data_IF_544434344182
#
_entry.id   IF_544434344182
#
_cell.length_a   1.000
_cell.length_b   1.000
_cell.length_c   1.000
_cell.angle_alpha   90.00
_cell.angle_beta   90.00
_cell.angle_gamma   90.00
#
_symmetry.space_group_name_H-M   'P 1'
#
loop_
_entity.id
_entity.type
_entity.pdbx_description
1 polymer ?
#
# COMPACT_ATOMS: atom_id res chain seq x y z
N UNK A 1 40.41 46.68 11.86
CA UNK A 1 39.10 46.64 11.21
C UNK A 1 39.06 45.38 11.09
N UNK A 2 38.70 44.19 12.27
CA UNK A 2 38.42 43.05 11.98
C UNK A 2 37.04 42.54 12.54
N UNK A 3 36.41 43.23 13.61
CA UNK A 3 35.35 42.92 14.07
C UNK A 3 33.49 42.81 13.41
N UNK A 4 33.71 43.67 12.10
CA UNK A 4 32.38 43.22 11.35
C UNK A 4 32.10 41.78 10.24
N UNK A 5 33.36 41.57 9.94
CA UNK A 5 33.39 40.44 9.24
C UNK A 5 32.87 39.25 10.17
N UNK A 6 32.91 39.27 11.49
CA UNK A 6 33.15 37.66 12.31
C UNK A 6 31.81 37.71 12.74
N UNK A 7 31.32 38.73 13.07
CA UNK A 7 29.28 39.20 13.47
C UNK A 7 28.59 38.84 11.81
N UNK A 8 29.13 39.10 11.21
CA UNK A 8 28.17 38.55 9.58
C UNK A 8 28.39 37.07 9.37
N UNK A 9 29.01 36.72 9.33
CA UNK A 9 29.30 34.97 9.45
C UNK A 9 28.78 34.14 10.50
N UNK A 10 28.97 34.68 11.49
CA UNK A 10 28.28 34.20 12.71
C UNK A 10 26.45 34.50 12.66
N UNK A 11 25.64 35.57 12.33
CA UNK A 11 24.68 35.67 12.10
C UNK A 11 24.21 34.78 10.28
N UNK A 12 24.91 34.60 9.45
CA UNK A 12 25.02 33.69 8.53
C UNK A 12 25.02 32.40 8.76
N UNK A 13 25.46 31.96 9.80
CA UNK A 13 25.54 30.24 10.12
C UNK A 13 24.48 29.93 11.29
N UNK A 14 23.68 30.80 12.12
CA UNK A 14 22.95 30.59 12.39
C UNK A 14 21.47 30.79 11.65
N UNK A 15 21.48 31.92 10.43
CA UNK A 15 20.25 31.07 9.66
C UNK A 15 20.43 30.27 9.04
N UNK A 16 21.46 29.55 8.93
CA UNK A 16 21.46 28.54 8.11
C UNK A 16 21.24 27.20 8.86
N UNK A 17 21.29 27.22 10.08
CA UNK A 17 21.27 26.08 11.05
C UNK A 17 19.52 26.45 11.53
N UNK A 18 18.55 27.50 11.57
CA UNK A 18 17.25 27.10 11.61
C UNK A 18 16.21 27.15 10.60
N UNK A 19 17.11 27.60 9.41
CA UNK A 19 16.35 26.75 7.89
C UNK A 19 16.40 25.67 8.47
N UNK A 20 18.28 24.44 8.03
CA UNK A 20 17.42 23.05 8.21
C UNK A 20 16.90 22.62 8.96
N UNK A 21 16.39 23.10 10.39
CA UNK A 21 15.87 22.33 10.96
C UNK A 21 14.42 22.13 10.92
N UNK A 22 13.71 22.89 9.90
CA UNK A 22 12.13 23.16 9.28
C UNK A 22 11.90 22.40 8.41
N UNK A 23 12.88 21.15 7.50
CA UNK A 23 13.15 20.06 6.76
C UNK A 23 12.85 19.21 7.31
N UNK A 24 12.85 18.95 8.59
CA UNK A 24 12.80 17.41 9.43
C UNK A 24 11.42 17.40 9.91
N UNK A 25 10.54 18.07 9.64
CA UNK A 25 9.15 17.53 9.95
C UNK A 25 8.02 17.33 9.58
N UNK A 26 8.34 16.37 8.08
CA UNK A 26 7.45 15.89 7.61
C UNK A 26 7.94 14.35 7.89
N UNK A 27 7.75 13.72 8.91
CA UNK A 27 7.32 12.16 9.03
C UNK A 27 6.09 12.14 9.03
N UNK A 28 5.16 12.01 7.87
CA UNK A 28 4.42 11.27 7.66
C UNK A 28 4.32 9.84 8.09
N UNK A 29 3.82 9.24 9.63
CA UNK A 29 3.99 8.32 10.43
C UNK A 29 4.43 7.39 9.29
N UNK A 30 5.33 6.94 9.32
CA UNK A 30 5.65 5.47 8.72
C UNK A 30 4.92 4.69 9.09
N UNK A 31 4.08 4.07 8.60
CA UNK A 31 3.07 3.13 8.64
C UNK A 31 3.95 2.08 9.09
N UNK A 32 4.26 1.39 9.51
CA UNK A 32 4.91 0.29 9.77
C UNK A 32 4.42 -0.51 9.01
N UNK A 33 5.57 -0.94 7.95
CA UNK A 33 5.25 -2.18 6.79
C UNK A 33 5.70 -2.93 7.90
N UNK A 34 4.18 -3.71 7.74
CA UNK A 34 4.59 -5.32 8.25
C UNK A 34 4.43 -6.35 7.81
N UNK A 35 5.99 -6.78 8.02
CA UNK A 35 6.73 -7.21 7.17
C UNK A 35 5.93 -8.94 7.15
N UNK A 36 5.23 -9.52 6.47
CA UNK A 36 4.52 -10.69 6.04
C UNK A 36 5.66 -11.77 6.84
N UNK A 37 5.71 -12.40 7.74
CA UNK A 37 6.18 -14.00 8.06
C UNK A 37 6.29 -14.83 6.69
N UNK A 38 4.63 -15.20 6.94
CA UNK A 38 4.03 -16.59 6.02
C UNK A 38 3.06 -16.16 5.39
N UNK A 39 2.32 -16.81 4.79
CA UNK A 39 1.11 -16.75 4.25
C UNK A 39 -0.16 -16.36 5.14
N UNK A 40 0.10 -16.80 6.66
CA UNK A 40 -1.39 -16.64 7.30
C UNK A 40 -1.32 -15.51 7.60
N UNK A 41 -0.03 -14.21 7.58
CA UNK A 41 -0.34 -12.82 7.85
C UNK A 41 -1.13 -12.23 7.01
N UNK A 42 -0.79 -12.41 5.62
CA UNK A 42 -1.57 -12.13 4.73
C UNK A 42 -3.17 -12.51 4.55
N UNK A 43 -3.61 -13.63 4.52
CA UNK A 43 -4.95 -14.20 5.03
C UNK A 43 -5.52 -13.57 6.15
N UNK A 44 -4.77 -12.94 6.67
CA UNK A 44 -5.26 -12.11 8.50
C UNK A 44 -5.88 -10.90 8.17
N UNK A 45 -4.86 -10.41 7.12
CA UNK A 45 -4.62 -8.84 6.90
C UNK A 45 -5.64 -8.74 6.15
N UNK A 46 -6.04 -9.48 4.98
CA UNK A 46 -7.16 -9.51 3.92
C UNK A 46 -8.78 -9.53 5.20
N UNK A 47 -8.53 -10.81 5.82
CA UNK A 47 -9.59 -10.96 6.41
C UNK A 47 -10.02 -9.67 7.08
N UNK A 48 -9.41 -8.93 7.93
CA UNK A 48 -9.33 -8.05 8.94
C UNK A 48 -10.17 -7.09 8.57
N UNK A 49 -9.38 -6.68 6.91
CA UNK A 49 -9.65 -5.51 5.89
C UNK A 49 -10.94 -5.80 5.26
N UNK A 50 -11.35 -6.76 5.17
CA UNK A 50 -13.08 -7.11 4.90
C UNK A 50 -13.87 -6.95 5.91
N UNK A 51 -13.44 -6.63 6.93
CA UNK A 51 -14.32 -6.63 8.20
C UNK A 51 -14.20 -4.91 7.98
N UNK A 52 -13.39 -3.87 7.48
CA UNK A 52 -13.67 -2.99 7.66
C UNK A 52 -14.81 -1.97 7.03
N UNK A 53 -15.58 -1.01 7.87
CA UNK A 53 -16.74 -0.28 7.52
C UNK A 53 -16.27 0.56 6.44
N UNK A 54 -15.37 1.85 7.02
CA UNK A 54 -14.51 2.70 5.86
C UNK A 54 -13.90 2.11 5.02
N UNK A 55 -14.47 2.74 3.83
CA UNK A 55 -14.00 2.37 2.62
C UNK A 55 -12.75 3.09 1.94
N UNK A 56 -12.57 4.31 2.61
CA UNK A 56 -11.08 4.77 2.52
C UNK A 56 -10.20 4.00 3.35
N UNK A 57 -10.60 4.05 4.49
CA UNK A 57 -9.48 3.11 5.04
C UNK A 57 -8.38 1.97 4.09
N UNK A 58 -10.20 0.64 3.92
CA UNK A 58 -9.79 -0.19 3.18
C UNK A 58 -8.74 0.44 1.86
N UNK A 59 -9.33 1.05 1.11
CA UNK A 59 -8.24 1.72 0.01
C UNK A 59 -7.23 2.19 0.55
N UNK A 60 -7.09 2.92 1.20
CA UNK A 60 -5.45 3.07 1.73
C UNK A 60 -4.92 2.34 2.12
N UNK A 61 -5.52 1.13 2.61
CA UNK A 61 -4.41 -0.21 3.21
C UNK A 61 -4.35 -0.88 2.24
N UNK A 62 -5.35 -1.54 1.22
CA UNK A 62 -4.53 -1.88 -0.40
C UNK A 62 -4.11 -1.32 -0.84
N UNK A 63 -3.63 -0.09 -0.85
CA UNK A 63 -2.33 0.64 -1.69
C UNK A 63 -1.05 0.08 -1.29
N UNK A 64 -1.14 0.14 0.31
CA UNK A 64 0.05 -0.50 1.18
C UNK A 64 -0.11 -1.92 0.92
N UNK A 65 -0.84 -2.80 0.88
CA UNK A 65 -0.68 -4.37 0.78
C UNK A 65 -0.23 -4.37 -0.76
N UNK A 66 -0.45 -3.41 -1.60
CA UNK A 66 0.13 -3.43 -2.92
C UNK A 66 1.59 -3.54 -3.34
N UNK A 67 1.69 -2.26 -2.85
CA UNK A 67 3.50 -2.05 -2.74
C UNK A 67 4.26 -2.78 -1.71
N UNK A 68 3.62 -3.36 -0.81
CA UNK A 68 4.27 -4.60 0.07
C UNK A 68 4.80 -5.26 -0.24
N UNK A 69 3.59 -6.14 -0.74
CA UNK A 69 3.45 -7.65 -1.66
C UNK A 69 4.81 -7.61 -2.84
N UNK A 70 4.70 -6.22 -3.75
CA UNK A 70 5.90 -6.49 -4.71
C UNK A 70 7.17 -5.69 -3.96
N UNK A 71 7.28 -5.63 -3.00
CA UNK A 71 8.50 -4.97 -2.74
C UNK A 71 9.30 -6.86 -1.75
N UNK A 72 8.49 -7.71 -1.27
CA UNK A 72 8.67 -8.51 -0.59
C UNK A 72 8.92 -9.75 -1.58
N UNK A 73 8.05 -9.85 -2.69
CA UNK A 73 8.09 -10.56 -3.68
C UNK A 73 9.52 -10.42 -4.49
N UNK A 74 10.25 -9.36 -4.45
CA UNK A 74 11.50 -9.17 -5.24
C UNK A 74 12.64 -9.69 -3.86
N UNK A 75 12.33 -9.50 -2.88
CA UNK A 75 13.47 -9.53 -1.98
C UNK A 75 13.30 -10.99 -1.66
N UNK A 76 12.60 -11.96 -1.74
CA UNK A 76 12.48 -13.53 -2.10
C UNK A 76 13.15 -14.05 -3.13
N UNK A 77 12.54 -13.07 -4.23
CA UNK A 77 13.18 -13.90 -5.39
C UNK A 77 15.44 -13.52 -5.39
N UNK A 78 15.58 -12.50 -4.86
CA UNK A 78 16.68 -12.52 -4.66
C UNK A 78 17.85 -12.74 -3.74
N UNK A 79 16.96 -13.83 -2.34
CA UNK A 79 18.02 -13.80 -1.18
C UNK A 79 17.14 -15.44 -1.47
N UNK A 80 16.70 -15.83 -2.79
CA UNK A 80 17.11 -17.25 -2.78
C UNK A 80 15.70 -18.06 -1.63
N UNK A 81 15.26 -17.35 -0.63
CA UNK A 81 14.62 -18.04 0.25
C UNK A 81 13.05 -18.26 0.05
N UNK A 82 12.83 -19.41 -0.05
CA UNK A 82 11.45 -20.10 -1.00
C UNK A 82 10.58 -20.62 -0.04
N UNK A 83 9.96 -19.35 0.78
CA UNK A 83 8.37 -20.38 1.38
C UNK A 83 7.28 -20.40 0.28
N UNK A 84 6.72 -21.48 -0.58
CA UNK A 84 6.36 -21.59 -1.64
C UNK A 84 4.87 -20.90 -1.44
N UNK A 85 4.62 -21.05 -0.14
CA UNK A 85 3.05 -20.79 -0.12
C UNK A 85 2.94 -19.09 0.18
N UNK A 86 3.63 -18.52 0.54
CA UNK A 86 3.76 -17.21 0.99
C UNK A 86 4.14 -16.61 -0.60
N UNK A 87 5.14 -17.54 -1.84
CA UNK A 87 5.33 -16.44 -2.36
C UNK A 87 3.79 -16.84 -3.39
N UNK A 88 3.01 -17.75 -3.60
CA UNK A 88 1.92 -17.96 -4.04
C UNK A 88 1.05 -16.87 -4.00
N UNK A 89 1.10 -16.62 -2.23
CA UNK A 89 0.26 -15.59 -2.21
C UNK A 89 0.78 -14.13 -2.48
N UNK A 90 1.75 -14.05 -2.12
CA UNK A 90 2.25 -12.68 -2.78
C UNK A 90 1.86 -12.18 -4.46
N UNK A 91 2.23 -13.54 -5.40
CA UNK A 91 2.05 -13.34 -6.65
C UNK A 91 0.72 -12.91 -6.82
N UNK A 92 -0.24 -13.88 -5.85
CA UNK A 92 -2.11 -13.50 -6.27
C UNK A 92 -2.38 -11.96 -5.88
N UNK A 93 -1.62 -11.82 -4.62
CA UNK A 93 -1.68 -10.20 -4.62
C UNK A 93 -1.33 -9.67 -5.31
N UNK A 94 0.17 -9.68 -6.07
CA UNK A 94 0.33 -8.40 -7.36
C UNK A 94 -0.48 -8.32 -8.34
N UNK A 95 -0.80 -9.46 -8.80
CA UNK A 95 -1.87 -10.29 -10.05
C UNK A 95 -3.49 -9.38 -9.29
N UNK A 96 -3.71 -9.38 -8.42
CA UNK A 96 -5.15 -9.06 -8.51
C UNK A 96 -5.32 -7.56 -8.28
N UNK A 97 -4.11 -7.24 -7.75
CA UNK A 97 -3.83 -5.71 -7.45
C UNK A 97 -3.10 -4.82 -8.69
N UNK A 98 -2.93 -5.28 -9.43
CA UNK A 98 -1.92 -4.60 -11.00
C UNK A 98 -2.56 -3.60 -11.24
N UNK A 99 -4.09 -3.95 -12.25
CA UNK A 99 -5.00 -3.02 -12.89
C UNK A 99 -5.94 -2.47 -11.53
N UNK A 100 -5.58 -2.66 -10.57
CA UNK A 100 -6.84 -2.02 -9.50
C UNK A 100 -6.93 -0.08 -9.65
N UNK A 101 -8.09 0.32 -9.08
CA UNK A 101 -8.02 1.18 -9.47
C UNK A 101 -7.46 2.26 -8.56
N UNK A 102 -6.10 2.44 -7.73
CA UNK A 102 -5.88 2.55 -6.52
C UNK A 102 -5.23 3.69 -6.46
N UNK A 103 -5.20 5.07 -7.54
CA UNK A 103 -4.80 5.83 -7.65
C UNK A 103 -5.25 7.43 -7.43
N UNK A 104 -6.97 7.03 -7.11
CA UNK A 104 -7.90 8.23 -7.12
C UNK A 104 -8.11 8.65 -5.43
N UNK A 105 -8.12 9.80 -5.36
CA UNK A 105 -9.51 10.17 -4.18
C UNK A 105 -10.88 9.53 -3.88
N UNK A 106 -11.15 9.08 -5.21
CA UNK A 106 -12.62 8.80 -5.12
C UNK A 106 -12.20 6.74 -5.29
N UNK A 107 -13.44 6.75 -4.42
CA UNK A 107 -13.29 4.88 -4.43
C UNK A 107 -14.03 4.41 -6.23
N UNK A 108 -13.32 3.44 -6.77
CA UNK A 108 -13.94 3.06 -7.93
C UNK A 108 -15.32 2.49 -7.83
N UNK A 109 -16.34 2.32 -8.74
CA UNK A 109 -17.44 1.65 -8.69
C UNK A 109 -17.00 -0.54 -8.78
N UNK A 110 -18.08 -0.85 -8.53
CA UNK A 110 -17.82 -2.22 -7.98
C UNK A 110 -17.62 -3.29 -9.27
N UNK A 111 -18.25 -2.23 -10.56
CA UNK A 111 -17.92 -2.38 -11.93
C UNK A 111 -16.59 -2.13 -12.52
N UNK A 112 -16.18 -0.89 -12.35
CA UNK A 112 -14.86 -0.63 -12.55
C UNK A 112 -13.64 -1.53 -11.82
N UNK A 113 -13.64 -2.21 -10.62
CA UNK A 113 -13.42 -3.43 -9.83
C UNK A 113 -13.13 -4.41 -10.57
N UNK A 114 -14.46 -4.91 -10.94
CA UNK A 114 -14.36 -5.97 -11.07
C UNK A 114 -13.45 -6.14 -12.92
N UNK A 115 -13.89 -5.46 -13.34
CA UNK A 115 -13.29 -4.97 -14.76
C UNK A 115 -11.74 -5.29 -14.72
N UNK A 116 -11.26 -4.32 -13.55
CA UNK A 116 -9.69 -4.66 -13.47
C UNK A 116 -9.37 -5.87 -13.06
N UNK A 117 -9.92 -6.52 -12.24
CA UNK A 117 -9.51 -7.98 -11.56
C UNK A 117 -9.80 -8.64 -12.41
N UNK A 118 -10.16 -8.87 -13.36
CA UNK A 118 -11.01 -10.08 -14.49
C UNK A 118 -9.77 -9.54 -15.73
N UNK A 119 -9.08 -8.39 -15.87
CA UNK A 119 -8.08 -7.97 -16.51
C UNK A 119 -6.67 -8.45 -16.00
N UNK A 120 -6.22 -8.10 -15.06
CA UNK A 120 -5.33 -9.11 -14.31
C UNK A 120 -5.20 -10.41 -14.49
N UNK A 121 -5.76 -11.05 -13.82
CA UNK A 121 -6.13 -12.55 -14.14
C UNK A 121 -6.26 -13.25 -15.81
N UNK A 122 -6.65 -12.35 -16.17
CA UNK A 122 -7.06 -12.71 -18.05
C UNK A 122 -8.43 -13.85 -17.92
N UNK A 123 -9.45 -13.91 -16.98
CA UNK A 123 -9.93 -14.82 -16.90
C UNK A 123 -11.75 -14.17 -15.57
N UNK A 124 -12.80 -14.56 -16.18
CA UNK A 124 -13.94 -14.11 -15.52
C UNK A 124 -13.79 -14.86 -14.06
N UNK A 125 -14.28 -13.51 -13.01
CA UNK A 125 -14.23 -13.73 -11.32
C UNK A 125 -14.78 -14.96 -10.61
N UNK A 126 -15.88 -15.84 -11.56
CA UNK A 126 -16.24 -17.41 -11.87
C UNK A 126 -14.85 -18.42 -11.51
N UNK A 127 -13.96 -17.88 -11.96
CA UNK A 127 -13.08 -19.19 -12.23
C UNK A 127 -11.48 -18.57 -11.61
N UNK A 128 -11.87 -17.61 -10.63
CA UNK A 128 -10.78 -16.99 -9.35
C UNK A 128 -10.75 -18.32 -9.19
N UNK A 129 -8.80 -18.31 -8.58
CA UNK A 129 -8.76 -19.41 -7.92
C UNK A 129 -9.11 -18.71 -6.00
N UNK A 130 -8.88 -19.84 -5.20
CA UNK A 130 -9.38 -19.24 -3.44
C UNK A 130 -8.39 -17.83 -3.23
N UNK A 131 -7.77 -17.48 -3.49
CA UNK A 131 -6.21 -16.80 -3.14
C UNK A 131 -7.12 -15.02 -3.91
N UNK A 132 -7.62 -15.51 -5.19
CA UNK A 132 -8.29 -14.31 -5.71
C UNK A 132 -9.59 -14.13 -5.31
N UNK A 133 -10.12 -15.27 -5.16
CA UNK A 133 -11.42 -14.76 -4.10
C UNK A 133 -11.54 -14.10 -3.00
N UNK A 134 -10.68 -14.53 -2.44
CA UNK A 134 -10.70 -14.22 -0.86
C UNK A 134 -9.61 -11.75 -1.50
N UNK A 135 -9.29 -11.90 -2.10
CA UNK A 135 -8.71 -10.50 -2.50
C UNK A 135 -9.68 -9.82 -3.03
N UNK A 136 -10.69 -10.52 -3.92
CA UNK A 136 -11.88 -9.79 -4.81
C UNK A 136 -13.25 -9.50 -3.71
N UNK A 137 -13.15 -10.35 -2.67
CA UNK A 137 -14.31 -10.19 -1.63
C UNK A 137 -13.69 -8.69 -0.47
N UNK A 138 -12.19 -8.67 -0.88
CA UNK A 138 -12.09 -7.46 0.02
C UNK A 138 -12.43 -6.43 -0.68
N UNK A 139 -12.10 -6.27 -2.29
CA UNK A 139 -12.69 -5.33 -2.76
C UNK A 139 -13.99 -5.32 -3.09
N UNK A 140 -14.73 -5.82 -3.37
CA UNK A 140 -16.07 -5.98 -3.19
C UNK A 140 -16.90 -4.71 -2.36
N UNK A 141 -16.46 -5.59 -0.63
CA UNK A 141 -16.55 -4.64 0.51
C UNK A 141 -16.36 -2.93 -0.01
N UNK A 142 -14.68 -2.82 -0.07
CA UNK A 142 -14.78 -1.58 -0.59
C UNK A 142 -15.78 -0.43 -0.87
N UNK A 143 -15.93 -1.02 -2.42
CA UNK A 143 -17.23 -0.62 -3.27
C UNK A 143 -18.34 -0.39 -2.98
N UNK A 144 -18.80 -1.45 -2.32
CA UNK A 144 -20.42 -1.34 -1.81
C UNK A 144 -20.58 -0.78 -0.47
N UNK A 145 -19.52 -0.75 0.37
CA UNK A 145 -19.53 0.28 1.64
C UNK A 145 -19.63 1.41 0.69
N UNK A 146 -19.13 2.52 -0.40
CA UNK A 146 -19.18 3.32 -0.97
C UNK A 146 -20.64 3.47 -1.10
N UNK A 147 -21.23 2.62 -1.55
CA UNK A 147 -22.98 2.69 -2.26
C UNK A 147 -23.20 2.63 -0.86
N UNK A 148 -23.61 2.31 0.20
CA UNK A 148 -24.20 2.71 1.56
C UNK A 148 -24.26 3.76 1.91
N UNK A 149 -22.67 4.61 1.75
CA UNK A 149 -22.53 5.96 1.99
C UNK A 149 -22.68 6.72 1.65
N UNK A 150 -23.43 6.78 0.21
CA UNK A 150 -24.11 7.62 -0.79
C UNK A 150 -25.35 7.93 -0.36
#
# INVERSE_FOLDING_TARGET
>A
MPVKKLIIFATYILLITTVGLSVAGCSKSAERVAVWQNAYDIERELYLLGQQDDPREIYRRLQGIKQQASMQLSQLRERGRRDPLLVEWLESLTISLSMAPLYSDKIATCDIWKAAMEKAWGVSVSQFNERAKLVWRVMVATCNARVRSL
#
